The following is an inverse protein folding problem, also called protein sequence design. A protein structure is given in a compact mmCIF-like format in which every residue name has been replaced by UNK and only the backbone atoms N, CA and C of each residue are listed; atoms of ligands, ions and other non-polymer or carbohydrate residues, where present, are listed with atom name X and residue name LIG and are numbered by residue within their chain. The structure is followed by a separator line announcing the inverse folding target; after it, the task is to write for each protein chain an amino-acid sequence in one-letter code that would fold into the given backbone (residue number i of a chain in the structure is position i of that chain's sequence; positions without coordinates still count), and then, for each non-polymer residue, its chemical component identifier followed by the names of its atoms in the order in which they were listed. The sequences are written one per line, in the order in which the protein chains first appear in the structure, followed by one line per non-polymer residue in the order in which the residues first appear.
data_IF_169985824723
#
_entry.id   IF_169985824723
#
_cell.length_a   1.000
_cell.length_b   1.000
_cell.length_c   1.000
_cell.angle_alpha   90.00
_cell.angle_beta   90.00
_cell.angle_gamma   90.00
#
_symmetry.space_group_name_H-M   'P 1'
#
loop_
_entity.id
_entity.type
_entity.pdbx_description
1 polymer ?
#
# COMPACT_ATOMS: atom_id res chain seq x y z
N UNK A 1 8.36 1.46 -5.41
CA UNK A 1 7.09 0.37 -6.24
C UNK A 1 6.72 1.07 -7.26
N UNK A 2 6.47 0.43 -8.45
CA UNK A 2 5.30 1.42 -9.55
C UNK A 2 4.84 0.37 -10.16
N UNK A 3 2.99 0.12 -10.05
CA UNK A 3 2.50 -0.65 -10.35
C UNK A 3 1.60 0.17 -11.47
N UNK A 4 1.15 -0.61 -12.66
CA UNK A 4 0.51 0.16 -14.01
C UNK A 4 -0.38 -0.80 -14.12
N UNK A 5 -1.82 -0.53 -13.86
CA UNK A 5 -2.97 -1.16 -14.50
C UNK A 5 -4.16 -0.48 -15.62
N UNK A 6 -4.36 -1.25 -16.17
CA UNK A 6 -4.87 -0.92 -17.83
C UNK A 6 -6.58 -1.12 -17.36
N UNK A 7 -7.79 -0.55 -17.86
CA UNK A 7 -8.95 -0.54 -17.58
C UNK A 7 -9.54 -0.27 -18.45
N UNK A 8 -10.66 -0.75 -19.11
CA UNK A 8 -11.27 -0.76 -20.11
C UNK A 8 -13.21 -1.18 -19.94
N UNK A 9 -13.40 0.76 -19.83
CA UNK A 9 -15.04 1.08 -19.67
C UNK A 9 -15.73 -0.11 -21.14
N UNK A 10 -16.23 -0.94 -20.65
CA UNK A 10 -16.63 -1.78 -21.49
C UNK A 10 -18.16 -1.57 -22.25
N UNK A 11 -18.77 -0.20 -21.87
CA UNK A 11 -19.99 0.77 -22.24
C UNK A 11 -19.53 1.47 -23.69
N UNK A 12 -18.11 1.74 -23.50
CA UNK A 12 -17.64 2.69 -24.97
C UNK A 12 -16.52 2.46 -25.05
N UNK A 13 -15.73 1.54 -24.97
CA UNK A 13 -14.28 1.34 -25.11
C UNK A 13 -13.42 1.64 -24.60
N UNK A 14 -14.08 3.01 -23.66
CA UNK A 14 -12.99 4.48 -23.20
C UNK A 14 -11.84 3.54 -22.39
N UNK A 15 -10.36 3.97 -22.35
CA UNK A 15 -8.97 3.29 -21.98
C UNK A 15 -8.97 3.87 -20.58
N UNK A 16 -8.78 3.42 -19.83
CA UNK A 16 -7.96 4.32 -18.09
C UNK A 16 -6.22 3.53 -17.84
N UNK A 17 -5.41 4.07 -17.69
CA UNK A 17 -4.37 3.50 -17.13
C UNK A 17 -4.14 4.42 -15.93
N UNK A 18 -4.27 3.34 -14.75
CA UNK A 18 -4.37 3.96 -13.15
C UNK A 18 -2.62 3.24 -13.14
N UNK A 19 -1.94 4.31 -12.22
CA UNK A 19 -0.51 3.97 -11.98
C UNK A 19 -0.67 4.37 -10.38
N UNK A 20 -0.46 3.30 -9.38
CA UNK A 20 0.29 3.17 -8.50
C UNK A 20 1.62 3.04 -7.99
N UNK A 21 2.33 4.06 -7.31
CA UNK A 21 3.79 4.15 -6.87
C UNK A 21 3.32 4.46 -5.53
N UNK A 22 4.37 3.66 -4.73
CA UNK A 22 4.83 3.68 -3.48
C UNK A 22 6.31 4.04 -2.93
N UNK A 23 6.69 5.08 -2.05
CA UNK A 23 7.78 5.31 -1.56
C UNK A 23 7.86 4.86 -0.23
N UNK A 24 8.81 3.81 0.20
CA UNK A 24 8.63 2.99 1.91
C UNK A 24 9.62 4.13 2.45
N UNK A 25 11.07 4.55 1.78
CA UNK A 25 11.57 5.82 2.99
C UNK A 25 10.53 6.96 2.62
N UNK A 26 9.56 7.16 1.61
CA UNK A 26 9.17 9.02 2.18
C UNK A 26 8.10 8.21 2.63
N UNK A 27 7.59 7.03 3.11
CA UNK A 27 6.37 6.79 3.20
C UNK A 27 5.11 7.08 2.67
N UNK A 28 5.58 7.61 1.46
CA UNK A 28 4.55 8.11 0.75
C UNK A 28 3.76 7.10 -0.63
N UNK A 29 2.43 7.52 -0.87
CA UNK A 29 2.00 6.95 -1.73
C UNK A 29 0.99 7.39 -3.09
N UNK A 30 0.88 7.57 -3.98
CA UNK A 30 0.65 8.57 -4.93
C UNK A 30 -0.02 7.20 -6.16
N UNK A 31 -1.25 7.33 -6.73
CA UNK A 31 -1.92 6.85 -7.58
C UNK A 31 -2.49 8.27 -9.04
N UNK A 32 -2.13 7.73 -9.85
CA UNK A 32 -2.04 8.50 -11.42
C UNK A 32 -2.93 7.77 -12.20
N UNK A 33 -3.97 8.70 -12.44
CA UNK A 33 -4.81 8.03 -13.56
C UNK A 33 -5.36 9.23 -14.71
N UNK A 34 -4.77 8.20 -15.62
CA UNK A 34 -4.67 8.72 -16.86
C UNK A 34 -5.59 8.39 -17.98
N UNK A 35 -5.92 9.23 -19.05
CA UNK A 35 -6.93 8.95 -20.04
C UNK A 35 -6.57 8.46 -21.00
N UNK A 36 -7.26 8.83 -22.50
CA UNK A 36 -6.50 8.28 -23.91
C UNK A 36 -5.27 9.90 -23.69
N UNK A 37 -4.14 9.13 -24.33
CA UNK A 37 -3.10 9.84 -24.97
C UNK A 37 -1.97 10.15 -23.71
N UNK A 38 -2.29 9.10 -22.57
CA UNK A 38 -1.51 9.49 -21.43
C UNK A 38 -2.08 11.12 -20.61
N UNK A 39 -2.97 11.93 -21.22
CA UNK A 39 -3.17 12.73 -20.43
C UNK A 39 -3.25 12.24 -18.81
N UNK A 40 -3.15 13.11 -17.98
CA UNK A 40 -3.28 12.78 -16.65
C UNK A 40 -4.75 13.79 -15.96
N UNK A 41 -5.75 12.82 -15.25
CA UNK A 41 -6.88 12.85 -15.43
C UNK A 41 -7.04 13.93 -14.07
N UNK A 42 -6.74 12.70 -13.27
CA UNK A 42 -7.01 12.55 -11.75
C UNK A 42 -5.37 12.28 -11.01
N UNK A 43 -4.86 12.60 -9.36
CA UNK A 43 -4.35 12.19 -8.71
C UNK A 43 -4.81 11.88 -7.69
N UNK A 44 -4.46 11.32 -7.02
CA UNK A 44 -4.35 10.94 -5.40
C UNK A 44 -2.77 10.63 -4.50
N UNK A 45 -3.04 11.62 -3.66
CA UNK A 45 -1.34 10.97 -2.80
C UNK A 45 -1.95 11.14 -1.57
N UNK A 46 -0.85 10.84 -0.68
CA UNK A 46 -0.49 10.00 0.76
C UNK A 46 -0.80 11.81 1.59
N UNK A 47 -1.50 12.17 2.30
CA UNK A 47 -0.76 13.35 2.90
C UNK A 47 -0.85 13.20 4.21
N UNK A 48 0.33 14.20 4.94
CA UNK A 48 1.44 13.88 6.27
C UNK A 48 -0.24 14.18 7.26
N UNK A 49 0.31 13.79 8.53
CA UNK A 49 -0.55 14.11 9.45
C UNK A 49 -0.76 15.52 10.03
N UNK A 50 0.14 16.10 9.76
CA UNK A 50 0.45 17.95 9.16
C UNK A 50 -0.62 18.90 8.38
N UNK A 51 -1.33 17.68 7.77
CA UNK A 51 -1.84 18.16 6.34
C UNK A 51 -3.27 18.63 6.74
N UNK A 52 -4.06 17.61 7.93
CA UNK A 52 -5.10 18.31 8.50
C UNK A 52 -5.53 18.32 10.02
N UNK A 53 -6.35 19.27 10.14
CA UNK A 53 -6.42 19.61 11.58
C UNK A 53 -6.69 18.51 12.56
N UNK A 54 -6.38 18.75 13.88
CA UNK A 54 -6.45 17.61 14.71
C UNK A 54 -8.03 17.81 15.06
N UNK A 55 -8.50 16.59 15.68
CA UNK A 55 -9.68 16.94 16.05
C UNK A 55 -10.13 17.53 17.00
N UNK A 56 -9.11 17.89 18.11
CA UNK A 56 -9.24 19.15 19.14
C UNK A 56 -9.10 20.16 18.22
N UNK A 57 -8.18 20.81 17.36
CA UNK A 57 -8.59 22.15 16.32
C UNK A 57 -10.12 22.47 15.87
N UNK A 58 -10.99 21.52 15.70
CA UNK A 58 -11.61 21.83 15.89
C UNK A 58 -13.43 21.76 16.35
N UNK A 59 -14.23 23.13 16.61
CA UNK A 59 -15.25 22.96 17.20
C UNK A 59 -16.06 21.37 16.76
N UNK A 60 -16.73 21.17 18.17
CA UNK A 60 -17.33 20.19 18.46
C UNK A 60 -18.32 19.92 17.22
N UNK A 61 -18.54 20.86 16.87
CA UNK A 61 -20.18 21.29 15.88
C UNK A 61 -19.58 21.17 14.32
N UNK A 62 -18.39 20.96 13.98
CA UNK A 62 -17.77 20.46 12.54
C UNK A 62 -17.48 19.43 12.58
N UNK A 63 -18.14 18.16 12.68
CA UNK A 63 -18.14 16.78 12.78
C UNK A 63 -18.01 16.38 10.82
N UNK A 64 -18.48 17.20 10.16
CA UNK A 64 -18.30 17.29 8.82
C UNK A 64 -16.88 17.54 8.22
N UNK A 65 -16.06 17.90 9.05
CA UNK A 65 -14.41 18.52 8.35
C UNK A 65 -13.52 17.48 8.37
N UNK A 66 -13.15 17.05 7.77
CA UNK A 66 -11.44 16.18 7.32
C UNK A 66 -10.99 16.32 8.65
N UNK A 67 -10.48 15.62 9.82
CA UNK A 67 -9.50 15.21 10.38
C UNK A 67 -9.09 14.38 10.77
N UNK A 68 -7.73 14.64 11.74
CA UNK A 68 -6.92 13.45 12.06
C UNK A 68 -7.09 13.25 13.73
N UNK A 69 -7.82 11.81 14.12
CA UNK A 69 -8.58 11.64 15.17
C UNK A 69 -7.10 11.92 16.21
N UNK A 70 -6.02 11.41 16.19
CA UNK A 70 -4.54 11.34 16.71
C UNK A 70 -3.49 11.17 15.69
N UNK A 71 -2.59 11.80 15.72
CA UNK A 71 -1.19 11.45 15.15
C UNK A 71 -0.71 9.85 15.42
N UNK A 72 -0.96 9.01 17.14
CA UNK A 72 -0.81 7.63 17.27
C UNK A 72 -1.95 7.15 16.86
N UNK A 73 -2.81 7.12 15.94
CA UNK A 73 -3.99 6.39 15.56
C UNK A 73 -3.85 5.36 14.35
N UNK A 74 -2.31 5.71 14.02
CA UNK A 74 -2.31 4.72 13.04
C UNK A 74 -3.19 5.15 11.75
N UNK A 75 -3.77 6.16 11.42
CA UNK A 75 -4.70 6.86 10.41
C UNK A 75 -3.67 7.07 9.45
N UNK A 76 -3.80 6.93 8.35
CA UNK A 76 -3.85 7.15 7.11
C UNK A 76 -4.18 7.99 5.95
N UNK A 77 -4.49 9.57 5.39
CA UNK A 77 -5.21 9.61 4.52
C UNK A 77 -5.09 10.24 3.13
N UNK A 78 -5.77 10.01 2.10
CA UNK A 78 -5.25 10.32 0.76
C UNK A 78 -6.36 11.91 0.48
N UNK A 79 -5.72 12.46 0.11
CA UNK A 79 -6.58 13.55 -1.09
C UNK A 79 -6.76 13.29 -2.35
N UNK A 80 -7.41 13.49 -3.01
CA UNK A 80 -7.53 12.87 -4.42
C UNK A 80 -8.13 14.75 -5.14
N UNK A 81 -7.65 14.61 -6.00
CA UNK A 81 -7.61 15.91 -6.70
C UNK A 81 -7.87 16.08 -8.53
N UNK A 82 -8.43 16.60 -8.98
CA UNK A 82 -8.88 16.62 -10.33
C UNK A 82 -8.33 17.84 -10.99
N UNK A 83 -8.54 18.60 -12.40
CA UNK A 83 -8.67 19.59 -12.90
C UNK A 83 -9.00 20.82 -11.98
N UNK A 84 -10.13 20.34 -11.25
CA UNK A 84 -11.07 21.52 -11.00
C UNK A 84 -10.47 21.70 -9.44
N UNK A 85 -9.88 21.03 -8.44
CA UNK A 85 -9.66 21.54 -7.55
C UNK A 85 -9.35 19.72 -6.53
N UNK A 86 -9.78 19.80 -5.34
CA UNK A 86 -10.09 19.20 -4.41
C UNK A 86 -11.12 18.42 -4.53
N UNK A 87 -11.17 17.00 -4.88
CA UNK A 87 -12.22 16.25 -5.10
C UNK A 87 -13.32 15.54 -3.37
N UNK A 88 -12.00 14.46 -3.00
CA UNK A 88 -12.34 13.65 -2.16
C UNK A 88 -10.92 14.08 -1.03
N UNK A 89 -11.24 13.55 0.21
CA UNK A 89 -10.51 12.73 1.36
C UNK A 89 -10.40 11.95 1.21
N UNK A 90 -9.48 10.79 1.42
CA UNK A 90 -9.94 9.00 2.06
C UNK A 90 -8.79 9.09 3.21
N UNK A 91 -9.76 8.93 4.61
CA UNK A 91 -9.51 8.10 5.65
C UNK A 91 -8.92 7.14 6.08
N UNK A 92 -8.33 6.02 6.64
CA UNK A 92 -8.56 4.95 6.79
C UNK A 92 -7.56 5.06 7.94
N UNK A 93 -8.49 3.50 8.56
CA UNK A 93 -7.58 2.92 10.02
C UNK A 93 -8.23 2.15 10.27
N UNK A 94 -7.08 1.02 10.51
CA UNK A 94 -7.18 -0.47 11.15
C UNK A 94 -7.69 -0.72 12.28
N UNK A 95 -8.67 -1.12 12.67
CA UNK A 95 -9.24 -1.84 13.68
C UNK A 95 -9.18 -3.35 14.38
N UNK A 96 -9.59 -3.79 15.37
CA UNK A 96 -9.93 -5.37 15.89
C UNK A 96 -8.68 -5.68 15.15
N UNK A 97 -7.92 -6.00 15.07
CA UNK A 97 -6.74 -6.72 14.74
C UNK A 97 -6.42 -7.59 16.37
N UNK A 98 -6.27 -8.42 16.63
CA UNK A 98 -5.28 -9.36 17.42
C UNK A 98 -5.02 -10.65 16.98
N UNK A 99 -3.19 -10.41 17.36
CA UNK A 99 -2.75 -11.30 17.14
C UNK A 99 -2.72 -12.90 17.90
N UNK A 100 -2.55 -13.67 17.09
CA UNK A 100 -2.34 -15.23 17.51
C UNK A 100 -1.49 -15.01 18.29
N UNK A 101 -1.71 -16.02 19.80
CA UNK A 101 -0.90 -16.02 21.05
C UNK A 101 -0.82 -17.65 20.61
N UNK A 102 0.43 -18.58 20.41
CA UNK A 102 0.24 -19.80 20.20
C UNK A 102 0.29 -20.37 21.60
N UNK A 103 -0.47 -21.48 22.35
CA UNK A 103 -0.66 -22.13 23.35
C UNK A 103 0.37 -22.73 23.68
N UNK A 104 0.90 -22.75 24.65
CA UNK A 104 2.09 -23.77 25.47
C UNK A 104 1.67 -25.19 26.04
N UNK A 105 2.53 -25.87 26.33
CA UNK A 105 1.98 -27.84 26.79
C UNK A 105 0.34 -27.72 27.71
N UNK A 106 -0.03 -26.77 29.05
CA UNK A 106 -0.65 -26.70 29.69
C UNK A 106 -1.65 -25.48 29.16
N UNK A 107 -1.49 -24.51 28.08
CA UNK A 107 -2.92 -23.23 28.09
C UNK A 107 -3.35 -23.67 26.82
N UNK A 108 -4.32 -23.77 26.33
CA UNK A 108 -4.77 -23.64 25.12
C UNK A 108 -4.45 -21.89 24.56
N UNK A 109 -3.94 -21.98 22.96
CA UNK A 109 -3.56 -20.82 22.59
C UNK A 109 -4.53 -20.04 22.46
N UNK A 110 -4.55 -18.62 22.28
CA UNK A 110 -5.85 -17.87 21.99
C UNK A 110 -5.62 -17.39 19.90
N UNK A 111 -7.21 -17.72 19.52
CA UNK A 111 -7.01 -17.25 18.44
C UNK A 111 -7.08 -15.96 18.59
N UNK A 112 -6.27 -15.36 16.95
CA UNK A 112 -6.79 -14.06 17.13
C UNK A 112 -7.65 -13.49 15.72
N UNK A 113 -7.71 -12.26 15.93
CA UNK A 113 -8.70 -11.40 14.82
C UNK A 113 -8.33 -10.74 13.81
N UNK A 114 -7.97 -10.89 12.79
CA UNK A 114 -7.47 -10.04 11.07
C UNK A 114 -7.67 -8.87 11.80
N UNK A 115 -8.92 -8.25 12.20
CA UNK A 115 -9.53 -6.66 12.03
C UNK A 115 -9.66 -6.22 10.34
N UNK A 116 -10.57 -5.08 10.62
CA UNK A 116 -10.69 -4.25 9.82
C UNK A 116 -10.49 -2.84 9.07
N UNK A 117 -10.13 -2.73 8.07
CA UNK A 117 -10.17 -1.26 7.69
C UNK A 117 -11.44 -0.63 7.70
N UNK A 118 -11.34 0.68 8.13
CA UNK A 118 -12.38 1.37 8.87
C UNK A 118 -12.37 2.97 7.70
N UNK A 119 -12.84 2.91 6.63
CA UNK A 119 -12.83 4.12 5.78
C UNK A 119 -13.86 5.42 5.98
N UNK A 120 -13.04 6.51 6.12
CA UNK A 120 -14.57 7.85 6.17
C UNK A 120 -13.38 8.35 4.74
N UNK A 121 -14.63 8.59 3.72
CA UNK A 121 -14.81 9.35 2.36
C UNK A 121 -15.35 10.51 2.67
N UNK A 122 -14.32 11.43 2.63
CA UNK A 122 -15.42 13.16 2.58
C UNK A 122 -14.80 13.18 1.22
N UNK A 123 -16.61 13.35 0.52
CA UNK A 123 -16.55 14.04 -0.75
C UNK A 123 -16.98 15.41 -0.40
N UNK A 124 -15.63 16.40 -1.08
CA UNK A 124 -15.70 17.99 -0.71
C UNK A 124 -16.18 18.45 -1.96
N UNK A 125 -17.01 17.89 -2.46
CA UNK A 125 -17.69 18.68 -3.82
C UNK A 125 -19.31 18.73 -2.94
N UNK A 126 -19.50 17.60 -2.68
CA UNK A 126 -20.87 17.53 -1.77
C UNK A 126 -21.17 17.65 -0.40
N UNK A 127 -20.23 18.23 0.20
CA UNK A 127 -19.88 18.23 1.92
C UNK A 127 -20.52 17.03 2.29
N UNK A 128 -20.09 15.95 2.08
CA UNK A 128 -20.78 14.63 2.54
C UNK A 128 -19.72 13.67 3.28
N UNK A 129 -20.44 12.75 4.56
CA UNK A 129 -19.31 11.75 4.73
C UNK A 129 -19.46 10.49 5.08
N UNK A 130 -19.32 9.60 3.97
CA UNK A 130 -19.37 8.25 4.04
C UNK A 130 -18.41 7.37 5.03
N UNK A 131 -19.14 6.32 5.29
CA UNK A 131 -18.25 5.52 6.59
C UNK A 131 -18.57 4.19 5.98
N UNK A 132 -17.47 3.09 6.09
CA UNK A 132 -17.58 2.18 5.52
C UNK A 132 -16.06 1.11 6.50
N UNK A 133 -16.67 -0.46 6.71
CA UNK A 133 -15.90 -1.33 6.89
C UNK A 133 -15.26 -2.37 6.33
N UNK A 134 -13.70 -2.09 5.93
CA UNK A 134 -13.61 -3.22 5.02
C UNK A 134 -12.66 -4.59 5.39
N UNK A 135 -12.58 -5.92 5.18
CA UNK A 135 -14.28 -6.53 5.08
C UNK A 135 -15.23 -6.33 6.02
N UNK A 136 -16.54 -5.80 5.48
CA UNK A 136 -17.77 -5.50 6.22
C UNK A 136 -17.73 -6.70 7.47
N UNK A 137 -18.96 -6.42 8.18
CA UNK A 137 -18.88 -7.42 9.33
C UNK A 137 -19.72 -9.13 8.87
N UNK A 138 -20.24 -9.17 7.58
CA UNK A 138 -20.75 -10.20 7.31
C UNK A 138 -19.47 -10.59 6.51
N UNK A 139 -18.07 -10.50 6.38
CA UNK A 139 -16.73 -10.84 5.37
C UNK A 139 -16.82 -10.42 4.07
N UNK A 140 -17.69 -9.23 3.50
CA UNK A 140 -17.80 -8.66 2.23
C UNK A 140 -16.79 -7.76 2.23
N UNK A 141 -16.32 -7.69 1.04
CA UNK A 141 -15.21 -6.81 0.58
C UNK A 141 -15.91 -5.67 -0.93
N UNK A 142 -16.90 -5.70 -0.81
CA UNK A 142 -17.73 -4.80 -1.42
C UNK A 142 -17.72 -3.71 -1.00
N UNK A 143 -17.61 -2.49 -1.64
CA UNK A 143 -17.78 -1.06 -1.09
C UNK A 143 -18.07 -0.27 -2.16
N UNK A 144 -19.28 0.69 -2.00
CA UNK A 144 -19.41 1.73 -2.79
C UNK A 144 -18.99 3.19 -2.24
N UNK A 145 -18.85 4.08 -3.58
CA UNK A 145 -18.29 5.46 -3.26
C UNK A 145 -18.83 6.37 -4.37
N UNK A 146 -19.91 6.88 -3.45
CA UNK A 146 -21.29 7.89 -4.61
C UNK A 146 -22.06 6.85 -5.52
N UNK A 147 -21.45 6.91 -7.28
CA UNK A 147 -21.97 6.29 -8.16
C UNK A 147 -21.18 4.89 -8.77
N UNK A 148 -19.90 4.63 -8.06
CA UNK A 148 -19.25 3.68 -8.14
C UNK A 148 -19.28 2.68 -6.82
N UNK A 149 -19.08 1.53 -7.39
CA UNK A 149 -18.82 0.25 -6.69
C UNK A 149 -17.69 -0.60 -6.87
N UNK A 150 -16.91 -0.88 -6.24
CA UNK A 150 -15.50 -2.16 -6.10
C UNK A 150 -15.63 -3.49 -5.43
N UNK A 151 -14.63 -4.07 -5.33
CA UNK A 151 -14.52 -5.09 -4.52
C UNK A 151 -12.92 -5.62 -4.64
N UNK A 152 -12.87 -6.02 -2.89
CA UNK A 152 -11.29 -5.79 -3.03
C UNK A 152 -11.20 -7.13 -3.76
N UNK A 153 -11.37 -8.19 -3.81
CA UNK A 153 -11.66 -9.00 -4.00
C UNK A 153 -11.76 -9.84 -5.47
N UNK A 154 -13.02 -8.61 -6.28
CA UNK A 154 -13.01 -8.65 -7.68
C UNK A 154 -12.17 -8.37 -8.57
N UNK A 155 -12.51 -7.90 -9.78
CA UNK A 155 -11.66 -7.66 -10.99
C UNK A 155 -12.48 -6.63 -11.65
N UNK A 156 -13.49 -6.55 -11.52
CA UNK A 156 -14.34 -5.58 -11.93
C UNK A 156 -14.63 -4.41 -10.88
N UNK A 157 -15.19 -3.40 -11.75
CA UNK A 157 -15.27 -1.82 -10.79
C UNK A 157 -16.81 -1.74 -11.36
N UNK A 158 -17.94 -1.36 -11.46
CA UNK A 158 -19.16 -0.15 -11.91
C UNK A 158 -19.11 0.76 -11.62
N UNK A 159 -19.20 2.11 -12.46
CA UNK A 159 -19.24 3.64 -11.95
C UNK A 159 -20.10 3.86 -13.16
N UNK A 160 -21.17 4.60 -12.53
CA UNK A 160 -22.18 5.44 -13.16
C UNK A 160 -22.07 6.52 -13.24
N UNK A 161 -20.75 7.36 -12.76
CA UNK A 161 -20.36 8.53 -12.56
C UNK A 161 -19.91 9.12 -14.13
N UNK A 162 -20.18 10.41 -14.40
CA UNK A 162 -18.90 11.00 -15.38
C UNK A 162 -18.20 11.40 -15.27
N UNK A 163 -17.72 11.22 -13.24
CA UNK A 163 -15.81 11.92 -12.63
C UNK A 163 -15.33 10.41 -12.68
N UNK A 164 -15.51 9.68 -13.71
CA UNK A 164 -14.74 8.16 -13.36
C UNK A 164 -13.23 7.90 -12.84
N UNK A 165 -12.59 8.87 -14.01
CA UNK A 165 -11.21 9.20 -13.67
C UNK A 165 -10.76 9.48 -11.57
N UNK A 166 -11.62 10.19 -11.43
CA UNK A 166 -11.74 10.66 -9.69
C UNK A 166 -12.40 9.54 -8.96
N UNK A 167 -13.29 8.56 -9.35
CA UNK A 167 -13.82 7.46 -8.81
C UNK A 167 -12.84 6.31 -8.60
N UNK A 168 -12.07 6.33 -10.00
CA UNK A 168 -11.28 5.27 -9.87
C UNK A 168 -10.19 5.64 -9.01
N UNK A 169 -10.08 6.91 -9.06
CA UNK A 169 -8.32 7.40 -7.93
C UNK A 169 -9.24 6.85 -5.98
N UNK A 170 -10.30 7.40 -6.42
CA UNK A 170 -10.75 6.94 -4.81
C UNK A 170 -10.55 5.17 -4.63
N UNK A 171 -11.22 4.19 -5.70
CA UNK A 171 -11.34 3.17 -5.10
C UNK A 171 -9.75 2.37 -5.21
N UNK A 172 -9.01 2.83 -5.37
CA UNK A 172 -7.69 2.49 -5.79
C UNK A 172 -6.90 2.96 -4.45
N UNK A 173 -7.16 4.39 -4.27
CA UNK A 173 -7.09 5.13 -2.49
C UNK A 173 -7.22 3.91 -1.63
N UNK A 174 -8.69 3.39 -1.30
CA UNK A 174 -8.95 2.70 -0.56
C UNK A 174 -8.38 1.76 -0.58
N UNK A 175 -8.13 0.85 -1.80
CA UNK A 175 -6.64 -0.03 -1.98
C UNK A 175 -5.73 -0.26 -1.47
N UNK A 176 -5.14 1.13 -1.63
CA UNK A 176 -3.95 1.38 -1.05
C UNK A 176 -4.24 1.04 0.36
N UNK A 177 -4.95 2.35 0.87
CA UNK A 177 -5.07 2.56 2.70
C UNK A 177 -5.38 1.04 2.99
N UNK A 178 -5.76 0.09 2.58
CA UNK A 178 -6.28 -1.55 3.01
C UNK A 178 -4.81 -2.08 2.90
N UNK A 179 -4.17 -1.68 2.14
CA UNK A 179 -2.67 -2.33 2.32
C UNK A 179 -1.78 -1.88 3.21
N UNK A 180 -2.15 0.02 3.66
CA UNK A 180 -0.96 0.40 3.93
C UNK A 180 -1.52 0.65 5.78
N UNK A 181 -2.95 0.62 6.08
CA UNK A 181 -3.25 0.62 7.52
C UNK A 181 -2.91 -1.21 8.05
N UNK A 182 -3.08 -1.97 6.78
CA UNK A 182 -3.20 -3.04 7.94
C UNK A 182 -1.68 -3.82 8.64
N UNK A 183 -1.75 -4.15 9.85
CA UNK A 183 -0.84 -4.35 10.93
C UNK A 183 -0.33 -5.62 10.33
N UNK A 184 -0.65 -6.46 9.19
CA UNK A 184 -0.12 -7.99 9.24
C UNK A 184 0.30 -7.64 7.98
N UNK A 185 1.48 -6.62 7.87
CA UNK A 185 2.36 -6.41 6.94
C UNK A 185 3.52 -7.99 6.67
N UNK A 186 3.52 -8.60 5.84
CA UNK A 186 4.02 -9.16 4.61
C UNK A 186 6.12 -9.91 5.09
N UNK A 187 5.96 -9.70 6.15
CA UNK A 187 7.35 -10.70 6.87
C UNK A 187 6.75 -11.73 8.10
N UNK A 188 6.68 -12.83 6.98
CA UNK A 188 7.27 -14.01 7.73
C UNK A 188 6.65 -15.16 6.53
N UNK A 189 7.52 -15.73 6.08
CA UNK A 189 7.61 -17.02 5.22
C UNK A 189 8.07 -17.99 6.29
N UNK A 190 8.14 -17.80 7.46
CA UNK A 190 8.15 -18.60 8.37
C UNK A 190 6.92 -18.81 9.39
N UNK A 191 6.20 -17.85 9.50
CA UNK A 191 4.78 -17.89 10.66
C UNK A 191 3.81 -18.55 10.10
N UNK A 192 3.95 -19.70 10.94
CA UNK A 192 2.65 -20.57 11.39
C UNK A 192 1.44 -19.57 11.66
N UNK A 193 1.33 -18.37 11.93
CA UNK A 193 0.44 -17.77 13.12
C UNK A 193 -0.26 -16.41 12.33
N UNK A 194 -0.71 -16.83 11.05
CA UNK A 194 -1.39 -16.45 9.82
C UNK A 194 -2.61 -16.44 10.31
N UNK A 195 -3.13 -14.54 10.95
CA UNK A 195 -4.53 -14.45 10.93
C UNK A 195 -5.29 -13.82 9.61
N UNK A 196 -4.17 -12.94 8.94
CA UNK A 196 -4.52 -12.22 7.95
C UNK A 196 -5.45 -12.38 6.79
N UNK A 197 -6.16 -11.86 6.25
CA UNK A 197 -6.98 -11.63 4.97
C UNK A 197 -5.86 -12.57 4.18
N UNK A 198 -6.21 -13.22 3.49
CA UNK A 198 -5.74 -13.90 2.42
C UNK A 198 -5.28 -12.95 1.05
N UNK A 199 -5.33 -11.32 1.18
CA UNK A 199 -5.23 -10.54 0.41
C UNK A 199 -3.84 -10.46 -0.87
N UNK A 200 -3.12 -11.29 -0.50
CA UNK A 200 -2.26 -11.52 -2.02
C UNK A 200 -3.16 -12.24 -3.16
N UNK A 201 -4.29 -12.71 -3.18
CA UNK A 201 -4.87 -13.31 -3.73
C UNK A 201 -6.30 -12.52 -4.16
N UNK A 202 -6.86 -11.18 -3.67
CA UNK A 202 -6.97 -10.41 -3.91
C UNK A 202 -6.95 -9.26 -4.80
N UNK A 203 -7.76 -9.17 -6.09
CA UNK A 203 -6.68 -8.55 -7.53
C UNK A 203 -7.19 -6.97 -7.24
N UNK A 204 -7.29 -6.23 -6.43
CA UNK A 204 -7.34 -5.15 -5.96
C UNK A 204 -6.23 -4.67 -5.24
N UNK A 205 -5.99 -5.25 -4.66
CA UNK A 205 -4.82 -5.41 -2.94
C UNK A 205 -3.74 -5.63 -3.98
N UNK A 206 -3.49 -6.66 -4.96
CA UNK A 206 -2.13 -6.84 -6.00
C UNK A 206 -1.91 -5.75 -6.76
N UNK A 207 -2.98 -5.17 -7.42
CA UNK A 207 -3.44 -3.58 -8.24
C UNK A 207 -2.78 -2.52 -7.48
N UNK A 208 -3.00 -2.57 -6.46
CA UNK A 208 -2.36 -1.32 -5.65
C UNK A 208 -0.97 -1.68 -5.02
N UNK A 209 0.03 -3.02 -5.43
CA UNK A 209 1.14 -2.75 -5.30
C UNK A 209 1.12 -4.42 -4.07
N UNK A 210 0.19 -4.89 -3.40
CA UNK A 210 0.46 -6.17 -2.58
C UNK A 210 1.07 -7.07 -2.97
N UNK A 211 2.62 -7.26 -1.96
CA UNK A 211 3.61 -8.86 -2.51
C UNK A 211 4.28 -8.65 -3.87
N UNK A 212 4.87 -7.16 -3.89
CA UNK A 212 5.56 -7.24 -5.32
C UNK A 212 7.22 -6.92 -4.56
N UNK A 213 8.25 -7.20 -5.30
CA UNK A 213 9.33 -6.95 -4.83
C UNK A 213 9.75 -5.52 -6.08
N UNK A 214 10.53 -4.83 -5.61
CA UNK A 214 10.66 -3.87 -5.98
C UNK A 214 11.86 -4.12 -6.94
N UNK A 215 11.51 -3.40 -8.40
CA UNK A 215 12.45 -3.41 -9.81
C UNK A 215 12.88 -2.32 -9.16
N UNK A 216 14.59 -2.35 -9.39
CA UNK A 216 14.95 -0.57 -9.33
C UNK A 216 14.70 0.26 -10.42
N UNK A 217 15.41 1.67 -9.91
CA UNK A 217 14.94 2.43 -11.04
C UNK A 217 15.90 2.21 -12.37
N UNK A 218 17.03 2.41 -11.94
CA UNK A 218 17.92 1.62 -13.26
C UNK A 218 17.21 1.02 -14.15
N UNK A 219 16.21 -0.29 -13.76
CA UNK A 219 15.36 -0.97 -14.56
C UNK A 219 14.68 -0.64 -15.44
N UNK A 220 13.66 0.73 -14.94
CA UNK A 220 12.78 1.32 -15.28
C UNK A 220 12.77 2.31 -16.20
N UNK A 221 14.33 3.02 -16.09
CA UNK A 221 15.03 3.60 -16.57
C UNK A 221 15.55 3.43 -17.78
N UNK A 222 15.73 1.94 -17.75
CA UNK A 222 16.54 1.50 -19.24
C UNK A 222 15.75 0.82 -19.83
N UNK A 223 14.21 0.47 -19.44
CA UNK A 223 12.84 -0.01 -20.23
C UNK A 223 12.28 0.93 -20.97
N UNK A 224 12.31 2.74 -20.29
CA UNK A 224 12.17 3.75 -21.05
C UNK A 224 12.84 4.09 -22.05
N UNK A 225 13.91 4.09 -21.87
CA UNK A 225 15.06 4.35 -22.87
C UNK A 225 15.13 3.35 -24.20
N UNK A 226 14.80 1.95 -24.21
CA UNK A 226 14.30 1.06 -25.12
C UNK A 226 12.70 1.03 -26.09
N UNK A 227 12.10 2.48 -25.54
CA UNK A 227 10.57 2.43 -25.86
C UNK A 227 10.92 3.94 -26.82
N UNK A 228 11.93 3.98 -27.22
CA UNK A 228 12.25 5.33 -28.29
C UNK A 228 12.63 4.66 -29.61
N UNK A 229 13.20 3.45 -29.57
CA UNK A 229 13.91 3.09 -30.75
C UNK A 229 13.15 2.23 -31.45
N UNK A 230 12.35 1.16 -30.99
CA UNK A 230 11.69 -0.10 -31.22
C UNK A 230 10.09 0.20 -31.42
N UNK A 231 9.48 0.87 -32.70
CA UNK A 231 8.18 0.99 -32.53
C UNK A 231 7.26 -0.32 -31.94
N UNK A 232 5.98 0.15 -31.18
CA UNK A 232 5.38 -0.54 -29.94
C UNK A 232 5.32 -2.05 -30.28
N UNK A 233 5.28 -3.27 -29.72
CA UNK A 233 4.65 -4.09 -29.82
C UNK A 233 5.80 -5.23 -28.68
N UNK A 234 6.66 -4.86 -28.15
CA UNK A 234 7.32 -5.89 -27.16
C UNK A 234 7.16 -5.66 -25.58
N UNK A 235 6.28 -5.13 -25.36
CA UNK A 235 6.86 -5.15 -23.68
C UNK A 235 6.20 -6.50 -22.93
N UNK A 236 5.55 -7.50 -23.44
CA UNK A 236 5.48 -8.91 -22.73
C UNK A 236 6.08 -9.58 -22.28
N UNK A 237 7.25 -9.75 -23.33
CA UNK A 237 7.96 -10.73 -23.29
C UNK A 237 9.06 -10.50 -22.18
N UNK A 238 9.34 -9.68 -21.39
CA UNK A 238 10.69 -9.29 -20.82
C UNK A 238 9.74 -8.80 -19.63
N UNK A 239 8.55 -8.81 -18.89
CA UNK A 239 7.93 -8.85 -17.84
C UNK A 239 7.42 -10.36 -17.80
N UNK A 240 7.00 -11.80 -18.88
CA UNK A 240 6.70 -12.27 -18.62
C UNK A 240 8.10 -13.41 -18.07
N UNK A 241 9.47 -13.17 -18.12
CA UNK A 241 10.66 -14.18 -18.19
C UNK A 241 10.44 -13.88 -16.93
N UNK A 242 10.22 -12.58 -16.14
CA UNK A 242 10.80 -12.81 -14.56
C UNK A 242 9.56 -12.62 -13.57
N UNK A 243 8.48 -13.30 -14.28
CA UNK A 243 7.01 -13.91 -13.91
C UNK A 243 6.97 -15.38 -13.72
N UNK A 244 7.81 -16.31 -14.19
CA UNK A 244 8.08 -17.71 -14.03
C UNK A 244 9.24 -17.85 -14.10
N UNK A 245 10.21 -17.44 -13.37
CA UNK A 245 11.01 -17.90 -12.44
C UNK A 245 10.89 -18.28 -10.58
N UNK A 246 9.25 -18.43 -10.59
CA UNK A 246 8.98 -18.77 -9.59
C UNK A 246 7.71 -20.20 -9.25
N UNK A 247 8.61 -20.80 -9.96
CA UNK A 247 8.34 -22.56 -10.18
C UNK A 247 9.52 -23.76 -9.82
N UNK A 248 9.70 -23.95 -8.60
CA UNK A 248 10.10 -25.32 -8.42
C UNK A 248 11.39 -26.00 -9.15
N UNK A 249 12.58 -26.20 -8.49
CA UNK A 249 13.78 -26.67 -8.85
C UNK A 249 14.93 -25.74 -8.98
N UNK A 250 16.12 -26.08 -7.89
CA UNK A 250 17.09 -25.38 -7.72
C UNK A 250 18.23 -25.47 -9.51
N UNK A 251 19.05 -24.68 -9.50
CA UNK A 251 20.64 -24.56 -10.13
C UNK A 251 21.41 -23.29 -9.75
N UNK A 252 22.32 -23.25 -9.19
CA UNK A 252 23.42 -21.90 -8.83
C UNK A 252 23.68 -21.05 -10.22
N UNK A 253 23.94 -19.92 -9.56
CA UNK A 253 24.62 -18.80 -10.43
C UNK A 253 25.06 -17.84 -9.66
N UNK A 254 26.53 -17.98 -9.11
CA UNK A 254 27.15 -17.19 -8.52
C UNK A 254 28.05 -16.77 -9.88
N UNK A 255 28.16 -15.12 -9.94
CA UNK A 255 29.30 -14.71 -10.84
C UNK A 255 29.70 -13.83 -9.98
N UNK A 256 31.10 -13.30 -9.53
CA UNK A 256 31.80 -12.13 -8.88
C UNK A 256 32.69 -11.81 -9.64
N UNK A 257 33.11 -10.32 -8.91
CA UNK A 257 34.39 -9.59 -9.82
C UNK A 257 33.79 -8.41 -9.79
N UNK A 258 34.18 -7.17 -9.14
CA UNK A 258 35.24 -6.99 -8.63
C UNK A 258 35.31 -5.75 -7.90
N UNK A 259 35.82 -5.05 -7.28
CA UNK A 259 37.18 -3.51 -7.17
C UNK A 259 36.45 -2.68 -7.04
N UNK A 260 37.14 -1.89 -6.35
CA UNK A 260 37.61 -0.19 -6.00
C UNK A 260 36.28 0.80 -6.10
N UNK A 261 36.70 1.55 -4.44
CA UNK A 261 36.67 2.71 -3.97
C UNK A 261 35.23 3.99 -4.15
N UNK A 262 34.99 4.38 -3.23
CA UNK A 262 34.69 6.00 -3.85
C UNK A 262 33.49 6.15 -2.62
N UNK A 263 33.41 7.24 -1.81
CA UNK A 263 32.47 7.72 -1.49
C UNK A 263 31.75 7.31 -0.04
N UNK A 264 32.21 7.62 1.19
CA UNK A 264 31.56 8.20 2.29
C UNK A 264 31.29 9.53 2.49
N UNK A 265 30.30 9.64 2.72
CA UNK A 265 29.44 10.97 3.27
C UNK A 265 28.18 10.88 4.16
N UNK A 266 28.20 10.95 5.15
CA UNK A 266 27.43 11.71 6.37
C UNK A 266 26.55 12.96 5.68
N UNK A 267 25.54 13.28 6.42
CA UNK A 267 25.39 13.27 7.61
C UNK A 267 24.86 15.14 7.96
N UNK A 268 23.23 15.09 8.29
CA UNK A 268 22.78 16.26 8.84
C UNK A 268 20.99 16.18 8.57
N UNK A 269 20.60 15.49 9.80
CA UNK A 269 19.83 16.55 10.79
C UNK A 269 19.14 16.84 10.16
N UNK A 270 17.37 17.33 10.92
CA UNK A 270 17.01 16.57 11.84
C UNK A 270 15.23 16.66 12.11
N UNK A 271 15.00 16.13 13.07
CA UNK A 271 13.70 16.19 14.02
C UNK A 271 12.74 15.79 13.07
N UNK A 272 12.32 14.48 13.96
CA UNK A 272 11.12 14.20 14.68
C UNK A 272 11.63 12.89 15.65
N UNK A 273 12.37 12.77 16.98
CA UNK A 273 12.71 12.20 18.03
C UNK A 273 10.83 11.49 18.31
N UNK A 274 10.62 10.40 17.91
CA UNK A 274 9.70 9.35 18.97
C UNK A 274 9.07 7.81 19.21
N UNK A 275 10.68 7.00 18.99
CA UNK A 275 9.91 5.46 19.19
C UNK A 275 11.32 5.07 20.16
N UNK A 276 11.16 5.92 20.96
CA UNK A 276 12.01 4.62 22.19
C UNK A 276 10.72 3.49 22.54
N UNK A 277 11.65 2.43 22.03
CA UNK A 277 11.33 0.93 23.23
C UNK A 277 11.82 -0.11 22.67
N UNK A 278 12.69 -0.59 21.97
CA UNK A 278 13.75 -1.98 21.78
C UNK A 278 14.37 -2.16 23.41
N UNK A 279 14.56 -2.46 24.64
CA UNK A 279 14.85 -3.31 25.49
C UNK A 279 15.52 -4.39 25.09
N UNK A 280 16.91 -4.84 24.91
CA UNK A 280 17.07 -6.15 25.56
C UNK A 280 17.20 -7.21 24.17
N UNK A 281 18.58 -6.98 23.81
CA UNK A 281 19.35 -8.25 22.66
C UNK A 281 20.16 -8.51 23.83
N UNK A 282 20.20 -9.51 24.43
CA UNK A 282 21.44 -10.34 25.58
C UNK A 282 21.44 -11.20 24.18
N UNK A 283 22.40 -11.46 24.41
CA UNK A 283 23.60 -12.61 23.60
C UNK A 283 24.10 -12.63 22.48
N UNK A 284 25.48 -12.27 22.36
CA UNK A 284 26.74 -13.28 21.38
C UNK A 284 28.01 -12.71 21.52
N UNK A 285 29.01 -13.38 22.33
CA UNK A 285 30.33 -12.60 22.30
C UNK A 285 31.26 -13.19 23.04
N UNK A 286 31.27 -14.64 22.81
CA UNK A 286 32.21 -14.97 23.42
C UNK A 286 33.67 -14.50 23.15
N UNK A 287 35.00 -14.93 24.44
CA UNK A 287 36.31 -14.83 23.76
C UNK A 287 36.98 -15.22 25.79
N UNK A 288 37.63 -16.19 25.73
CA UNK A 288 38.65 -16.10 26.97
C UNK A 288 38.75 -17.11 27.80
N UNK A 289 38.93 -18.59 27.49
CA UNK A 289 40.46 -18.85 28.03
C UNK A 289 40.09 -19.25 29.39
N UNK A 290 40.95 -20.96 29.60
CA UNK A 290 41.35 -21.65 30.70
C UNK A 290 40.98 -21.76 31.92
N UNK A 291 40.64 -23.46 32.10
CA UNK A 291 41.75 -23.81 33.31
C UNK A 291 40.88 -25.01 34.16
N UNK A 292 41.29 -26.13 34.26
CA UNK A 292 41.24 -26.45 35.75
C UNK A 292 40.05 -27.95 35.82
N UNK A 293 40.85 -29.21 35.83
CA UNK A 293 41.02 -30.33 35.95
C UNK A 293 40.40 -30.49 37.45
N UNK A 294 39.34 -31.98 37.56
CA UNK A 294 38.94 -31.95 39.16
C UNK A 294 37.65 -33.06 39.10
#
# INVERSE_FOLDING_TARGET
MRQNVHLVDVRDGTKYFVQVVHSAPLLLSMILVFGTEQRLLCMAHLIGADSLPSKQQLDENLQFLPNISHPAADERAFIVLNRDGDFAILKGRWQGFVRKQAGDRYHKGISGAPGALNVELFNLLRNTVQNFQLPGANGSTVFSIGDAQAQLNGRRMHCRSTQTAEHLACIFGIGTLFILCNPDKVRSVKDTNKIGHQCQRWPMTVACGYGRSLPTNRLISAAQRHHHDFGGTEFLPLLLMNMCSGAEGGSGGCDGGGDGAGGSACGACGACGACGACGGCGGCGGCGGCGGCG
#
